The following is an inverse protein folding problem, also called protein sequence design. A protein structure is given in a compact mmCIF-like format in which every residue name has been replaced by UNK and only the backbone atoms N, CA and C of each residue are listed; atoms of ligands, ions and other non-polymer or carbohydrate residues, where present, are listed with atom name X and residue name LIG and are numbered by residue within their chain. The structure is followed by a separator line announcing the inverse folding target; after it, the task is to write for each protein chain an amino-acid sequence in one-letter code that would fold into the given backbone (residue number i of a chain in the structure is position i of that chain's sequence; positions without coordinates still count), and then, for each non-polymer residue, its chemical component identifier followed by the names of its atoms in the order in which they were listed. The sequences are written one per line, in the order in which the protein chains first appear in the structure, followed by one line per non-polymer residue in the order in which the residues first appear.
data_IF_888352735412
#
_entry.id   IF_888352735412
#
_cell.length_a   1.000
_cell.length_b   1.000
_cell.length_c   1.000
_cell.angle_alpha   90.00
_cell.angle_beta   90.00
_cell.angle_gamma   90.00
#
_symmetry.space_group_name_H-M   'P 1'
#
loop_
_entity.id
_entity.type
_entity.pdbx_description
1 polymer ?
#
# COMPACT_ATOMS: atom_id res chain seq x y z
N UNK A 1 -0.86 -14.88 17.50
CA UNK A 1 -0.55 -13.24 18.09
C UNK A 1 -0.55 -13.08 16.44
N UNK A 2 -1.62 -12.10 15.95
CA UNK A 2 -1.72 -11.32 14.88
C UNK A 2 -1.00 -10.50 14.73
N UNK A 3 0.06 -10.33 13.30
CA UNK A 3 1.37 -9.43 13.00
C UNK A 3 1.04 -8.81 12.12
N UNK A 4 0.38 -7.83 12.40
CA UNK A 4 0.04 -6.31 11.35
C UNK A 4 1.34 -6.22 10.69
N UNK A 5 1.91 -5.87 9.30
CA UNK A 5 2.99 -6.09 9.09
C UNK A 5 2.78 -4.25 8.71
N UNK A 6 3.88 -3.09 9.12
CA UNK A 6 4.46 -1.89 9.12
C UNK A 6 4.62 -1.76 7.64
N UNK A 7 3.88 -1.28 7.36
CA UNK A 7 3.96 -1.33 5.05
C UNK A 7 3.78 0.27 5.13
N UNK A 8 3.46 1.38 6.26
CA UNK A 8 2.79 2.60 5.68
C UNK A 8 3.98 3.27 5.07
N UNK A 9 3.76 4.07 4.16
CA UNK A 9 4.97 4.97 3.94
C UNK A 9 6.06 4.18 2.41
N UNK A 10 5.72 2.56 2.98
CA UNK A 10 6.78 2.07 1.96
C UNK A 10 6.39 1.85 0.61
N UNK A 11 7.23 1.84 -0.37
CA UNK A 11 6.94 1.59 -1.74
C UNK A 11 5.92 0.01 -1.83
N UNK A 12 4.95 0.25 -2.79
CA UNK A 12 4.55 -1.46 -3.11
C UNK A 12 5.14 -2.37 -3.33
N UNK A 13 6.26 -2.51 -3.86
CA UNK A 13 7.28 -3.45 -4.26
C UNK A 13 7.36 -4.14 -2.72
N UNK A 14 8.28 -3.63 -2.38
CA UNK A 14 8.61 -3.88 -0.94
C UNK A 14 7.61 -4.35 0.67
N UNK A 15 6.10 -3.01 0.11
CA UNK A 15 4.68 -4.32 1.24
C UNK A 15 4.44 -5.45 0.51
N UNK A 16 4.71 -5.62 -0.56
CA UNK A 16 4.39 -6.97 -1.44
C UNK A 16 5.34 -7.74 -0.82
N UNK A 17 6.69 -8.17 -0.75
CA UNK A 17 7.85 -8.41 0.02
C UNK A 17 7.52 -9.16 0.69
N UNK A 18 6.94 -8.43 2.38
CA UNK A 18 6.95 -8.25 3.94
C UNK A 18 5.82 -8.75 3.68
N UNK A 19 4.92 -8.86 3.03
CA UNK A 19 3.63 -9.30 3.16
C UNK A 19 3.47 -10.82 2.52
N UNK A 20 4.22 -10.67 1.79
CA UNK A 20 4.54 -12.25 1.42
C UNK A 20 5.59 -13.23 2.40
N UNK A 21 6.66 -12.44 2.53
CA UNK A 21 7.85 -13.11 4.00
C UNK A 21 6.60 -13.75 5.63
N UNK A 22 5.80 -12.77 5.09
CA UNK A 22 4.63 -13.29 6.12
C UNK A 22 3.87 -14.07 6.02
N UNK A 23 3.93 -14.67 5.25
CA UNK A 23 2.43 -15.55 4.77
C UNK A 23 1.19 -14.82 4.48
N UNK A 24 1.30 -14.16 4.11
CA UNK A 24 0.21 -12.97 3.74
C UNK A 24 -0.48 -12.80 2.20
N UNK A 25 -1.31 -13.46 1.96
CA UNK A 25 -2.03 -13.31 0.21
C UNK A 25 -2.52 -12.02 0.42
N UNK A 26 -2.10 -10.93 -0.13
CA UNK A 26 -2.09 -9.84 -0.05
C UNK A 26 -3.14 -9.43 -1.69
N UNK A 27 -4.05 -8.99 -1.63
CA UNK A 27 -4.86 -7.34 -2.65
C UNK A 27 -4.53 -6.84 -2.83
N UNK A 28 -4.10 -6.06 -4.10
CA UNK A 28 -3.73 -4.63 -4.08
C UNK A 28 -5.09 -4.21 -4.53
N UNK A 29 -5.66 -2.73 -3.59
CA UNK A 29 -6.39 -1.78 -3.73
C UNK A 29 -5.61 -0.28 -4.24
N UNK A 30 -5.56 -0.32 -5.02
CA UNK A 30 -5.29 1.36 -5.98
C UNK A 30 -6.32 2.43 -5.75
N UNK A 31 -6.27 3.08 -4.92
CA UNK A 31 -6.80 4.74 -4.79
C UNK A 31 -6.27 5.55 -5.86
N UNK A 32 -7.64 6.70 -6.25
CA UNK A 32 -6.91 7.18 -6.57
C UNK A 32 -7.54 8.95 -6.30
N UNK A 33 -7.06 9.78 -6.14
CA UNK A 33 -7.66 11.52 -6.16
C UNK A 33 -8.05 11.42 -7.41
N UNK A 34 -9.39 11.82 -7.59
CA UNK A 34 -10.09 12.24 -9.22
C UNK A 34 -9.28 13.38 -9.96
N UNK A 35 -7.97 13.76 -9.19
CA UNK A 35 -7.10 15.14 -10.14
C UNK A 35 -5.78 14.82 -10.10
N UNK A 36 -5.13 13.77 -9.63
CA UNK A 36 -3.96 13.46 -9.50
C UNK A 36 -3.52 13.10 -11.05
N UNK A 37 -2.44 13.37 -11.29
CA UNK A 37 -1.22 12.70 -12.45
C UNK A 37 -0.96 11.49 -12.13
N UNK A 38 -0.78 10.79 -13.29
CA UNK A 38 -1.10 9.26 -12.99
C UNK A 38 0.77 8.60 -12.99
N UNK A 39 1.65 9.93 -12.39
CA UNK A 39 2.91 9.70 -12.67
C UNK A 39 4.22 9.80 -11.53
N UNK A 40 3.66 8.82 -10.49
CA UNK A 40 3.99 9.45 -8.99
C UNK A 40 4.13 7.21 -8.84
N UNK A 41 5.35 6.75 -8.08
CA UNK A 41 5.50 5.57 -7.19
C UNK A 41 4.17 5.52 -6.35
N UNK A 42 3.81 4.27 -6.22
CA UNK A 42 2.66 4.15 -5.64
C UNK A 42 3.47 3.44 -4.09
N UNK A 43 2.81 4.04 -3.17
CA UNK A 43 3.08 3.73 -1.82
C UNK A 43 1.43 3.30 -1.18
N UNK A 44 2.50 2.45 -0.20
CA UNK A 44 1.37 1.57 0.87
C UNK A 44 1.04 2.94 2.01
N UNK A 45 -0.78 3.06 1.88
CA UNK A 45 -0.80 4.05 2.69
C UNK A 45 -1.66 3.30 3.69
N UNK A 46 -2.38 1.91 3.90
CA UNK A 46 -3.03 1.45 4.74
C UNK A 46 -3.22 -0.33 4.41
N UNK A 47 -3.11 -0.86 5.32
CA UNK A 47 -3.28 -2.56 5.43
C UNK A 47 -4.42 -2.64 6.03
N UNK A 48 -5.75 -3.46 5.65
CA UNK A 48 -6.34 -4.13 6.06
C UNK A 48 -6.44 -5.73 6.04
N UNK A 49 -6.53 -5.89 7.23
CA UNK A 49 -6.49 -7.71 7.59
C UNK A 49 -7.90 -7.97 6.99
N UNK A 50 -8.03 -8.81 6.30
CA UNK A 50 -9.33 -9.49 6.20
C UNK A 50 -9.42 -10.70 6.58
N UNK A 51 -9.00 -11.88 6.46
CA UNK A 51 -8.43 -12.99 7.11
C UNK A 51 -7.10 -13.25 7.92
N UNK A 52 -7.16 -14.37 8.52
CA UNK A 52 -5.76 -15.28 9.17
C UNK A 52 -4.78 -15.60 7.94
N UNK A 53 -4.70 -15.42 6.51
CA UNK A 53 -3.93 -15.39 5.98
C UNK A 53 -4.10 -14.20 4.37
N UNK A 54 -5.02 -13.50 4.76
CA UNK A 54 -5.21 -12.22 3.44
C UNK A 54 -5.48 -11.30 4.14
N UNK A 55 -5.07 -10.23 3.62
CA UNK A 55 -5.10 -8.74 3.61
C UNK A 55 -5.01 -7.54 2.37
N UNK A 56 -5.64 -6.77 2.58
CA UNK A 56 -5.59 -6.01 1.41
C UNK A 56 -4.79 -4.20 1.60
N UNK A 57 -4.05 -4.22 0.61
CA UNK A 57 -2.69 -3.26 1.00
C UNK A 57 -3.59 -1.88 0.16
N UNK A 58 -3.97 -0.90 0.53
CA UNK A 58 -4.30 0.26 -0.10
C UNK A 58 -3.52 0.86 -0.40
N UNK A 59 -3.29 0.69 -1.72
CA UNK A 59 -1.82 2.64 -2.23
C UNK A 59 -2.40 3.38 -3.03
N UNK A 60 -1.49 4.40 -2.95
CA UNK A 60 -2.22 5.73 -3.19
C UNK A 60 -0.65 6.13 -4.41
N UNK A 61 -0.94 6.83 -5.46
CA UNK A 61 0.14 6.98 -6.84
C UNK A 61 1.26 8.70 -5.50
N UNK A 62 1.80 9.17 -5.47
CA UNK A 62 2.43 9.52 -4.78
C UNK A 62 1.97 10.93 -5.49
N UNK A 63 1.54 12.10 -4.88
CA UNK A 63 1.26 13.36 -5.86
C UNK A 63 2.70 14.04 -5.93
N UNK A 64 2.71 13.68 -6.99
CA UNK A 64 4.61 14.87 -7.44
C UNK A 64 4.09 15.94 -7.73
N UNK A 65 3.00 16.41 -7.62
CA UNK A 65 2.32 17.69 -7.87
C UNK A 65 1.59 18.75 -6.65
N UNK A 66 2.80 19.34 -6.05
CA UNK A 66 3.11 20.36 -5.46
C UNK A 66 2.77 19.73 -3.67
N UNK A 67 4.74 19.89 -3.38
CA UNK A 67 5.44 20.60 -2.17
C UNK A 67 4.72 22.15 -2.00
N UNK A 68 3.75 22.18 -1.07
CA UNK A 68 3.69 23.76 -0.60
C UNK A 68 5.14 23.91 -0.23
N UNK A 69 4.68 25.27 -0.36
CA UNK A 69 5.42 26.44 -0.46
C UNK A 69 6.00 27.81 -1.34
#
# INVERSE_FOLDING_TARGET
MTVIPDIIGLPLDKALEICKNLGYEVDIKITRPVKARQEGALRAVRFDKVSKYRGVVTVVFEDTGRGGG
#
